data_IF_897929694768
#
_entry.id   IF_897929694768
#
_cell.length_a   1.000
_cell.length_b   1.000
_cell.length_c   1.000
_cell.angle_alpha   90.00
_cell.angle_beta   90.00
_cell.angle_gamma   90.00
#
_symmetry.space_group_name_H-M   'P 1'
#
loop_
_entity.id
_entity.type
_entity.pdbx_description
1 polymer ?
#
# COMPACT_ATOMS: atom_id res chain seq x y z
N UNK A 1 13.14 4.55 -7.98
CA UNK A 1 11.70 4.69 -8.07
C UNK A 1 11.11 6.34 -8.03
N UNK A 2 11.36 7.08 -8.86
CA UNK A 2 10.70 8.58 -8.94
C UNK A 2 11.99 9.34 -7.87
N UNK A 3 11.68 10.73 -7.85
CA UNK A 3 13.09 11.40 -6.62
C UNK A 3 12.77 11.25 -5.53
N UNK A 4 11.76 10.34 -4.70
CA UNK A 4 11.45 10.25 -3.26
C UNK A 4 12.02 8.88 -2.83
N UNK A 5 11.99 7.78 -3.73
CA UNK A 5 12.85 6.64 -3.24
C UNK A 5 13.71 6.03 -4.33
N UNK A 6 14.37 5.33 -3.47
CA UNK A 6 15.58 4.22 -3.59
C UNK A 6 15.08 3.40 -3.24
N UNK A 7 15.01 2.34 -4.25
CA UNK A 7 15.11 0.74 -3.81
C UNK A 7 16.29 -0.07 -3.96
N UNK A 8 16.89 0.03 -2.85
CA UNK A 8 18.39 -1.02 -3.28
C UNK A 8 18.07 -2.59 -2.27
N UNK A 9 18.95 -3.65 -2.84
CA UNK A 9 19.02 -4.62 -2.54
C UNK A 9 20.06 -4.32 -1.04
N UNK A 10 19.98 -5.04 0.04
CA UNK A 10 21.07 -4.93 1.41
C UNK A 10 22.21 -4.45 0.97
N UNK A 11 22.85 -4.91 -0.32
CA UNK A 11 24.37 -4.59 -0.03
C UNK A 11 25.14 -3.11 -0.77
N UNK A 12 24.32 -2.08 -1.83
CA UNK A 12 24.33 -1.01 -2.33
C UNK A 12 23.88 0.11 -1.46
N UNK A 13 24.57 1.21 -1.59
CA UNK A 13 24.36 2.36 -1.40
C UNK A 13 23.35 3.40 -1.94
N UNK A 14 22.44 3.93 -1.41
CA UNK A 14 21.92 5.00 -2.14
C UNK A 14 22.51 6.21 -2.61
N UNK A 15 22.67 5.87 -3.92
CA UNK A 15 23.28 7.65 -4.47
C UNK A 15 22.85 8.90 -4.47
N UNK A 16 21.45 9.05 -3.54
CA UNK A 16 21.26 10.63 -3.51
C UNK A 16 20.62 10.53 -1.78
N UNK A 17 21.33 11.48 -1.76
CA UNK A 17 21.36 11.40 0.45
C UNK A 17 19.80 12.09 0.50
N UNK A 18 18.57 12.63 -0.25
CA UNK A 18 17.51 13.31 0.26
C UNK A 18 16.31 12.13 -0.29
N UNK A 19 16.71 10.91 -1.01
CA UNK A 19 15.67 9.90 -1.47
C UNK A 19 15.70 9.19 -0.20
N UNK A 20 14.41 8.59 0.02
CA UNK A 20 14.02 7.53 0.77
C UNK A 20 14.48 6.10 0.59
N UNK A 21 15.54 5.63 1.41
CA UNK A 21 16.07 4.41 0.90
C UNK A 21 15.44 3.13 1.73
N UNK A 22 15.07 2.71 0.86
CA UNK A 22 13.68 1.18 1.04
C UNK A 22 14.84 0.14 1.22
N UNK A 23 15.22 -0.81 2.07
CA UNK A 23 15.71 -1.68 1.72
C UNK A 23 15.07 -2.94 1.75
N UNK A 24 15.48 -4.20 0.98
CA UNK A 24 14.21 -5.21 0.63
C UNK A 24 15.49 -6.29 0.65
N UNK A 25 15.24 -7.47 1.50
CA UNK A 25 15.55 -8.87 1.21
C UNK A 25 14.83 -9.26 0.13
N UNK A 26 15.82 -9.56 -1.16
CA UNK A 26 15.06 -10.02 -2.32
C UNK A 26 14.85 -11.58 -2.41
N UNK A 27 14.79 -11.99 -1.31
CA UNK A 27 15.11 -13.78 -1.60
C UNK A 27 13.74 -13.86 -0.43
N UNK A 28 12.41 -13.05 -0.40
CA UNK A 28 11.25 -13.69 0.70
C UNK A 28 10.20 -13.37 0.14
N UNK A 29 9.56 -12.75 -1.20
CA UNK A 29 8.19 -12.64 -1.36
C UNK A 29 7.99 -11.45 -2.53
N UNK A 30 7.21 -11.59 -3.08
CA UNK A 30 6.93 -11.01 -4.50
C UNK A 30 6.46 -9.09 -3.95
N UNK A 31 6.74 -8.40 -4.69
CA UNK A 31 7.24 -6.91 -5.08
C UNK A 31 8.02 -6.40 -4.46
N UNK A 32 8.95 -6.57 -4.90
CA UNK A 32 10.82 -5.69 -5.14
C UNK A 32 10.29 -4.82 -5.55
N UNK A 33 9.51 -4.02 -5.64
CA UNK A 33 9.52 -2.65 -6.38
C UNK A 33 9.92 -1.98 -7.74
N UNK A 34 10.21 -3.44 -8.82
CA UNK A 34 10.22 -3.20 -9.85
C UNK A 34 9.05 -3.54 -10.69
N UNK A 35 7.85 -4.19 -10.17
CA UNK A 35 6.57 -4.35 -10.78
C UNK A 35 6.41 -3.03 -11.46
N UNK A 36 5.36 -2.69 -12.08
CA UNK A 36 4.68 -1.70 -12.72
C UNK A 36 3.20 -1.05 -11.38
N UNK A 37 2.93 -1.94 -11.12
CA UNK A 37 2.41 -1.72 -10.20
C UNK A 37 2.29 -1.20 -8.61
N UNK A 38 3.45 -1.63 -8.36
CA UNK A 38 4.39 -1.39 -6.94
C UNK A 38 4.58 0.05 -7.24
N UNK A 39 5.23 0.07 -8.55
CA UNK A 39 6.07 1.47 -8.71
C UNK A 39 5.04 2.61 -8.61
N UNK A 40 3.66 1.96 -9.12
CA UNK A 40 2.32 3.42 -9.31
C UNK A 40 1.97 3.66 -7.67
N UNK A 41 2.01 2.60 -6.49
CA UNK A 41 1.34 2.70 -5.69
C UNK A 41 2.92 3.88 -4.78
N UNK A 42 4.32 3.55 -5.16
CA UNK A 42 5.38 4.15 -4.50
C UNK A 42 5.18 5.63 -4.63
N UNK A 43 4.83 5.78 -6.16
CA UNK A 43 4.84 7.28 -6.47
C UNK A 43 3.54 8.03 -5.83
N UNK A 44 2.82 7.23 -5.87
CA UNK A 44 1.06 7.68 -5.80
C UNK A 44 1.78 8.30 -3.90
N UNK A 45 2.46 7.00 -3.17
CA UNK A 45 2.80 7.63 -1.70
C UNK A 45 3.58 8.67 -1.15
N UNK A 46 4.84 8.91 -2.47
CA UNK A 46 5.19 9.80 -2.38
C UNK A 46 4.81 11.20 -2.82
N UNK A 47 3.25 11.23 -2.88
CA UNK A 47 2.74 12.50 -3.43
C UNK A 47 1.60 12.79 -2.35
N UNK A 48 1.50 11.69 -1.55
CA UNK A 48 0.46 12.18 -0.26
C UNK A 48 0.86 12.04 0.80
N UNK A 49 0.31 12.89 1.48
CA UNK A 49 0.73 13.27 3.01
C UNK A 49 0.38 12.49 3.68
N UNK A 50 1.20 11.42 4.55
CA UNK A 50 1.50 10.31 5.06
C UNK A 50 2.04 10.54 6.72
N UNK A 51 2.22 11.86 6.66
CA UNK A 51 2.88 12.22 7.87
C UNK A 51 1.77 12.36 9.17
N UNK A 52 2.50 11.34 10.05
CA UNK A 52 1.76 11.10 11.49
C UNK A 52 0.01 10.65 11.37
N UNK A 53 0.08 9.91 10.57
CA UNK A 53 -1.28 9.49 10.00
C UNK A 53 -1.04 8.18 9.89
N UNK A 54 -2.14 7.36 10.10
CA UNK A 54 -2.67 6.14 10.57
C UNK A 54 -2.43 5.37 8.76
N UNK A 55 -1.87 4.36 8.37
CA UNK A 55 -2.10 3.86 7.16
C UNK A 55 -2.07 2.41 7.37
N UNK A 56 -2.93 1.66 6.01
CA UNK A 56 -3.13 0.29 5.77
C UNK A 56 -2.54 -0.02 4.59
N UNK A 57 -1.73 -1.45 4.76
CA UNK A 57 -1.06 -1.64 3.60
C UNK A 57 -1.85 -3.08 3.47
N UNK A 58 -2.84 -3.46 2.18
CA UNK A 58 -3.74 -4.43 2.40
C UNK A 58 -3.14 -5.07 1.56
N UNK A 59 -3.10 -6.58 1.21
CA UNK A 59 -2.32 -7.84 0.87
C UNK A 59 -0.63 -7.24 0.97
N UNK A 60 0.03 -7.02 1.91
CA UNK A 60 1.64 -6.37 1.91
C UNK A 60 2.40 -6.85 1.07
N UNK A 61 2.18 -8.21 0.89
CA UNK A 61 3.61 -8.99 0.35
C UNK A 61 5.01 -8.38 0.97
N UNK A 62 6.18 -8.16 -0.08
CA UNK A 62 7.36 -7.63 0.81
C UNK A 62 7.16 -6.95 1.56
N UNK A 63 5.95 -6.11 2.14
CA UNK A 63 5.81 -5.33 3.18
C UNK A 63 6.21 -3.70 2.73
N UNK A 64 6.64 -3.55 0.72
CA UNK A 64 7.26 -2.14 0.42
C UNK A 64 6.95 -1.07 0.60
N UNK A 65 5.41 -1.29 0.38
CA UNK A 65 4.25 -0.31 0.80
C UNK A 65 3.98 0.40 2.26
N UNK A 66 3.85 -0.86 3.09
CA UNK A 66 4.20 -0.37 4.45
C UNK A 66 5.28 0.66 5.13
N UNK A 67 6.36 0.13 4.81
CA UNK A 67 7.75 0.02 4.91
C UNK A 67 8.09 1.67 4.44
N UNK A 68 7.52 1.99 2.68
CA UNK A 68 7.56 3.10 2.56
C UNK A 68 6.64 4.08 3.14
N UNK A 69 5.79 4.38 3.54
CA UNK A 69 4.65 5.06 4.50
C UNK A 69 5.39 5.11 5.51
N UNK A 70 5.94 4.34 6.18
CA UNK A 70 6.77 4.53 7.53
C UNK A 70 7.87 5.32 7.66
N UNK A 71 8.49 5.38 6.57
CA UNK A 71 9.46 5.96 6.17
C UNK A 71 9.72 7.54 5.75
N UNK A 72 8.15 7.75 5.37
CA UNK A 72 7.63 9.07 5.05
C UNK A 72 7.34 9.62 5.99
N UNK A 73 7.45 9.29 7.59
CA UNK A 73 6.89 9.95 8.54
C UNK A 73 5.50 8.91 9.05
N UNK A 74 4.67 7.91 8.36
CA UNK A 74 3.42 7.59 9.10
C UNK A 74 3.77 7.19 10.26
N UNK A 75 2.59 7.59 10.72
CA UNK A 75 2.40 7.60 12.48
C UNK A 75 2.44 6.09 12.71
N UNK A 76 1.69 5.28 12.09
CA UNK A 76 1.31 3.72 12.24
C UNK A 76 0.76 2.96 11.18
N UNK A 77 1.78 1.82 10.64
CA UNK A 77 1.24 1.42 9.40
C UNK A 77 0.33 -0.26 10.29
N UNK A 78 -0.64 -0.55 9.89
CA UNK A 78 -1.19 -1.68 9.51
C UNK A 78 -1.50 -2.76 8.40
N UNK A 79 -0.65 -3.47 8.38
CA UNK A 79 -0.30 -4.45 7.34
C UNK A 79 -1.42 -5.94 7.45
N UNK A 80 -1.68 -6.27 6.23
CA UNK A 80 -2.04 -8.03 6.44
C UNK A 80 -2.09 -8.44 5.24
N UNK A 81 -2.09 -9.69 5.17
CA UNK A 81 -1.64 -10.82 3.78
C UNK A 81 -2.19 -12.05 4.07
N UNK A 82 -2.89 -12.92 3.36
CA UNK A 82 -3.67 -14.06 3.36
C UNK A 82 -1.95 -15.29 3.87
N UNK A 83 -0.74 -14.96 2.94
CA UNK A 83 0.56 -15.86 3.02
C UNK A 83 0.85 -15.18 4.36
N UNK A 84 1.45 -16.67 5.03
CA UNK A 84 1.99 -16.31 6.71
C UNK A 84 3.81 -15.78 6.13
N UNK A 85 3.97 -16.53 4.66
CA UNK A 85 5.23 -15.84 4.20
C UNK A 85 5.31 -14.46 3.88
N UNK A 86 4.07 -14.05 3.07
CA UNK A 86 4.00 -12.34 3.12
C UNK A 86 4.78 -11.46 4.69
N UNK A 87 3.79 -12.26 5.57
CA UNK A 87 3.58 -11.71 6.57
C UNK A 87 4.76 -11.49 7.64
N UNK A 88 5.61 -12.59 7.25
CA UNK A 88 7.16 -12.81 7.68
C UNK A 88 8.20 -11.71 6.84
N UNK A 89 8.07 -11.70 5.47
CA UNK A 89 9.23 -10.81 5.06
C UNK A 89 8.67 -9.82 5.22
N UNK A 90 7.83 -9.01 5.53
CA UNK A 90 7.15 -7.36 6.22
C UNK A 90 7.76 -7.41 6.74
N UNK A 91 7.44 -8.40 7.91
CA UNK A 91 8.48 -7.71 9.43
C UNK A 91 9.77 -7.54 9.05
N UNK A 92 10.42 -8.81 8.73
CA UNK A 92 11.62 -8.68 8.30
C UNK A 92 12.50 -7.72 7.30
N UNK A 93 10.97 -7.20 6.43
CA UNK A 93 12.18 -5.87 5.46
C UNK A 93 11.54 -4.44 6.46
N UNK A 94 10.86 -4.45 7.38
CA UNK A 94 10.62 -3.27 8.13
C UNK A 94 11.34 -3.67 9.21
N UNK A 95 11.83 -4.20 9.73
CA UNK A 95 13.21 -4.52 10.51
C UNK A 95 14.26 -4.02 9.89
N UNK A 96 14.78 -4.68 8.94
CA UNK A 96 16.31 -4.05 7.99
C UNK A 96 16.12 -2.37 7.61
N UNK A 97 14.97 -1.85 7.94
CA UNK A 97 14.60 -0.58 7.79
C UNK A 97 14.72 0.32 8.94
N UNK A 98 14.51 -0.01 10.19
CA UNK A 98 14.31 0.07 11.20
C UNK A 98 13.10 1.03 11.73
N UNK A 99 11.91 0.42 10.96
CA UNK A 99 10.35 1.11 11.42
C UNK A 99 9.50 -0.29 12.00
N UNK A 100 10.29 -1.35 12.52
CA UNK A 100 9.19 -2.59 13.18
C UNK A 100 8.13 -2.34 14.33
N UNK A 101 9.05 -1.09 15.13
CA UNK A 101 8.22 -0.33 15.76
C UNK A 101 6.92 0.24 15.65
N UNK A 102 6.84 1.05 14.66
CA UNK A 102 5.28 1.40 14.34
C UNK A 102 4.62 0.51 13.26
N UNK A 103 4.62 -0.52 12.99
CA UNK A 103 4.15 -1.74 11.75
C UNK A 103 3.82 -2.39 12.78
N UNK A 104 2.03 -2.80 12.24
CA UNK A 104 1.13 -4.44 12.86
C UNK A 104 1.75 -4.91 11.55
N UNK A 105 1.99 -6.48 11.48
CA UNK A 105 1.35 -7.30 10.89
C UNK A 105 1.03 -8.45 10.72
N UNK A 106 -0.29 -9.55 10.41
CA UNK A 106 -0.35 -10.23 10.55
C UNK A 106 -1.60 -10.68 9.63
N UNK A 107 -2.22 -11.97 9.53
CA UNK A 107 -2.97 -12.54 9.03
C UNK A 107 -4.22 -11.94 8.81
N UNK A 108 -5.21 -11.99 8.23
CA UNK A 108 -6.46 -11.03 7.90
C UNK A 108 -7.21 -11.01 9.65
N UNK A 109 -7.50 -12.35 10.68
CA UNK A 109 -8.03 -12.36 11.75
C UNK A 109 -7.04 -11.64 12.75
N UNK A 110 -5.66 -11.83 12.67
CA UNK A 110 -5.46 -10.64 13.75
C UNK A 110 -5.43 -9.08 13.47
N UNK A 111 -5.30 -9.03 12.12
CA UNK A 111 -5.61 -7.34 11.52
C UNK A 111 -6.91 -6.89 11.64
N UNK A 112 -7.60 -7.97 11.65
CA UNK A 112 -8.99 -7.26 12.12
C UNK A 112 -9.13 -7.23 13.84
N UNK A 113 -8.64 -8.15 14.25
CA UNK A 113 -8.68 -7.92 15.71
C UNK A 113 -8.09 -6.67 16.25
N UNK A 114 -7.05 -6.64 15.95
CA UNK A 114 -5.95 -5.70 16.22
C UNK A 114 -6.34 -4.33 15.51
N UNK A 115 -6.87 -3.76 14.48
CA UNK A 115 -7.39 -2.74 13.63
C UNK A 115 -8.86 -2.37 14.30
N UNK A 116 -9.83 -3.38 15.32
CA UNK A 116 -10.82 -3.33 15.72
C UNK A 116 -11.33 -1.55 15.97
N UNK A 117 -12.30 -1.28 15.42
CA UNK A 117 -12.55 0.28 16.23
C UNK A 117 -11.59 1.24 15.49
N UNK A 118 -11.05 1.04 14.78
CA UNK A 118 -10.37 2.21 14.03
C UNK A 118 -10.19 2.49 12.40
N UNK A 119 -9.31 3.75 12.00
CA UNK A 119 -10.02 3.93 10.92
C UNK A 119 -8.59 4.19 10.29
N UNK A 120 -8.78 4.36 9.09
CA UNK A 120 -7.25 4.73 8.52
C UNK A 120 -7.25 6.32 7.82
N UNK A 121 -6.46 6.92 7.70
CA UNK A 121 -6.07 8.53 7.14
C UNK A 121 -5.98 7.88 5.72
N UNK A 122 -5.33 6.61 5.19
CA UNK A 122 -4.49 6.57 3.60
C UNK A 122 -4.68 4.99 4.09
N UNK A 123 -4.91 4.18 2.48
CA UNK A 123 -5.19 2.68 2.49
C UNK A 123 -4.79 2.27 1.19
N UNK A 124 -4.01 1.90 0.91
CA UNK A 124 -2.99 1.26 -0.33
C UNK A 124 -3.03 -0.64 -0.20
N UNK A 125 -3.65 -0.62 -1.40
CA UNK A 125 -4.28 -2.17 -1.84
C UNK A 125 -3.67 -2.21 -3.28
N UNK A 126 -2.29 -3.35 -3.07
CA UNK A 126 -1.38 -3.93 -4.24
C UNK A 126 -2.04 -5.45 -4.75
N UNK A 127 -3.20 -5.81 -4.74
CA UNK A 127 -3.91 -6.76 -5.12
C UNK A 127 -4.61 -7.18 -6.55
N UNK A 128 -5.19 -8.68 -6.79
CA UNK A 128 -5.42 -8.34 -7.91
C UNK A 128 -7.28 -8.13 -8.37
N UNK A 129 -7.67 -7.64 -9.30
CA UNK A 129 -8.59 -6.80 -9.26
C UNK A 129 -9.93 -7.82 -8.97
N UNK A 130 -9.97 -8.94 -9.17
CA UNK A 130 -11.17 -9.89 -8.39
C UNK A 130 -11.25 -9.69 -6.94
N UNK A 131 -10.36 -10.02 -6.36
CA UNK A 131 -10.47 -9.70 -4.58
C UNK A 131 -10.48 -7.93 -4.01
N UNK A 132 -9.94 -7.37 -5.09
CA UNK A 132 -10.25 -5.78 -4.97
C UNK A 132 -11.84 -5.58 -4.91
N UNK A 133 -12.41 -6.08 -5.94
CA UNK A 133 -13.91 -6.44 -5.97
C UNK A 133 -14.59 -6.39 -4.80
N UNK A 134 -14.34 -7.77 -4.35
CA UNK A 134 -14.96 -8.35 -3.58
C UNK A 134 -14.96 -7.70 -2.01
N UNK A 135 -13.95 -7.46 -2.14
CA UNK A 135 -13.34 -6.74 -0.65
C UNK A 135 -14.01 -5.16 -0.42
N UNK A 136 -14.63 -4.33 -1.70
CA UNK A 136 -14.41 -3.11 -1.30
C UNK A 136 -15.56 -2.43 -0.43
N UNK A 137 -16.63 -3.18 -0.10
CA UNK A 137 -17.55 -2.97 1.33
C UNK A 137 -16.72 -3.29 2.43
N UNK A 138 -15.92 -4.11 2.54
CA UNK A 138 -14.90 -4.22 3.93
C UNK A 138 -13.97 -2.81 4.09
N UNK A 139 -13.11 -2.63 2.84
CA UNK A 139 -12.24 -1.40 2.56
C UNK A 139 -13.02 -0.08 3.10
N UNK A 140 -14.62 -0.12 2.61
CA UNK A 140 -14.96 1.41 2.46
C UNK A 140 -15.25 1.38 4.65
N UNK A 141 -15.40 0.51 5.26
CA UNK A 141 -15.07 0.42 6.78
C UNK A 141 -14.35 0.55 7.24
N UNK A 142 -12.96 0.62 6.71
CA UNK A 142 -11.47 0.58 7.38
C UNK A 142 -10.85 2.11 7.45
N UNK A 143 -11.44 3.28 5.83
CA UNK A 143 -10.96 4.10 5.48
C UNK A 143 -12.22 5.09 6.26
N UNK A 144 -11.23 6.27 6.74
CA UNK A 144 -11.60 7.38 7.40
C UNK A 144 -13.18 8.11 6.36
N UNK A 145 -14.15 8.77 6.39
CA UNK A 145 -14.71 10.20 5.90
C UNK A 145 -13.38 11.07 5.34
N UNK A 146 -13.70 11.03 3.69
CA UNK A 146 -12.14 11.87 3.03
C UNK A 146 -10.60 11.09 3.26
N UNK A 147 -10.74 9.82 3.79
CA UNK A 147 -9.55 9.34 3.65
C UNK A 147 -9.42 8.36 2.45
N UNK A 148 -7.61 9.18 1.79
CA UNK A 148 -7.15 8.50 0.83
C UNK A 148 -6.83 7.06 0.52
N UNK A 149 -7.23 6.67 -0.98
CA UNK A 149 -7.05 5.29 -1.23
C UNK A 149 -6.53 5.24 -2.31
N UNK A 150 -5.65 4.31 -2.83
CA UNK A 150 -4.70 3.81 -4.17
C UNK A 150 -5.02 2.03 -3.76
N UNK A 151 -6.04 1.82 -5.36
CA UNK A 151 -5.77 0.41 -5.42
C UNK A 151 -4.66 0.16 -6.83
N UNK A 152 -4.03 -0.87 -6.97
CA UNK A 152 -3.25 -1.50 -7.75
C UNK A 152 -3.32 -2.89 -7.90
N UNK A 153 -2.19 -3.03 -9.15
CA UNK A 153 -2.60 -4.64 -9.51
C UNK A 153 -3.78 -4.72 -10.44
N UNK A 154 -4.03 -3.86 -11.06
CA UNK A 154 -5.13 -3.80 -11.91
C UNK A 154 -4.67 -4.06 -13.46
N UNK A 155 -5.50 -4.07 -14.53
CA UNK A 155 -5.24 -3.89 -16.00
C UNK A 155 -6.03 -3.44 -16.39
N UNK A 156 -5.65 -2.46 -17.62
CA UNK A 156 -6.61 -1.49 -18.30
C UNK A 156 -7.91 -2.06 -18.46
N UNK A 157 -8.10 -3.25 -18.81
CA UNK A 157 -9.14 -3.81 -19.27
C UNK A 157 -10.59 -3.97 -18.05
N UNK A 158 -9.96 -3.96 -16.90
CA UNK A 158 -10.47 -4.27 -15.13
C UNK A 158 -10.69 -3.05 -14.85
N UNK A 159 -10.20 -1.80 -15.18
CA UNK A 159 -10.12 -0.07 -14.44
C UNK A 159 -11.88 0.22 -14.32
N UNK A 160 -12.23 -0.07 -15.67
CA UNK A 160 -14.17 0.12 -15.59
C UNK A 160 -14.93 -0.60 -14.93
N UNK A 161 -14.84 -1.91 -14.81
CA UNK A 161 -15.61 -2.96 -13.74
C UNK A 161 -14.81 -2.86 -12.16
N UNK A 162 -13.65 -2.02 -11.89
CA UNK A 162 -13.32 -2.13 -10.37
C UNK A 162 -14.01 -0.57 -10.23
N UNK A 163 -13.36 0.27 -10.84
CA UNK A 163 -14.29 1.42 -10.58
C UNK A 163 -15.65 2.05 -10.37
N UNK A 164 -16.48 1.21 -11.36
CA UNK A 164 -17.99 0.63 -11.12
C UNK A 164 -18.15 0.55 -9.64
N UNK A 165 -17.62 -0.63 -9.10
CA UNK A 165 -18.02 -1.19 -7.87
C UNK A 165 -17.41 0.02 -6.17
N UNK A 166 -15.99 0.42 -6.74
CA UNK A 166 -15.86 1.46 -5.87
C UNK A 166 -16.48 2.83 -5.71
N UNK A 167 -16.99 3.10 -6.59
CA UNK A 167 -17.82 4.18 -6.79
C UNK A 167 -18.86 4.42 -6.15
N UNK A 168 -19.15 3.08 -5.79
CA UNK A 168 -20.36 3.01 -4.42
C UNK A 168 -20.49 3.78 -3.39
N UNK A 169 -18.86 3.27 -3.11
CA UNK A 169 -18.22 3.97 -1.40
C UNK A 169 -16.86 5.15 -1.64
N UNK A 170 -16.43 5.59 -2.82
CA UNK A 170 -15.50 6.14 -2.86
C UNK A 170 -15.43 7.32 -4.29
N UNK A 171 -15.01 8.36 -3.90
CA UNK A 171 -14.75 9.22 -5.26
C UNK A 171 -13.46 8.95 -5.64
N UNK A 172 -13.53 8.47 -7.14
CA UNK A 172 -12.55 8.40 -7.59
C UNK A 172 -11.73 9.31 -8.42
N UNK A 173 -10.50 10.18 -8.38
CA UNK A 173 -10.05 11.20 -8.27
C UNK A 173 -8.76 11.14 -9.69
N UNK A 174 -8.46 9.49 -9.62
CA UNK A 174 -7.22 9.67 -10.55
C UNK A 174 -7.33 8.35 -10.79
N UNK A 175 -6.80 8.33 -12.14
CA UNK A 175 -6.33 6.36 -12.78
C UNK A 175 -4.87 6.72 -13.55
N UNK A 176 -4.09 6.25 -13.12
CA UNK A 176 -2.54 6.27 -13.63
C UNK A 176 -2.55 5.43 -14.44
N UNK A 177 -2.01 5.60 -15.29
CA UNK A 177 -1.34 4.10 -16.03
C UNK A 177 0.05 3.59 -16.36
N UNK A 178 0.47 2.78 -16.19
CA UNK A 178 2.07 2.66 -16.59
C UNK A 178 2.63 1.33 -17.22
N UNK A 179 3.43 1.03 -18.14
CA UNK A 179 3.92 0.29 -18.96
C UNK A 179 2.56 -0.56 -19.48
N UNK A 180 2.93 -1.89 -20.41
CA UNK A 180 1.66 -2.50 -21.39
C UNK A 180 0.18 -2.70 -20.34
N UNK A 181 -0.12 -2.03 -19.30
CA UNK A 181 -1.52 -1.93 -18.70
C UNK A 181 -1.56 -2.09 -17.71
N UNK A 182 -0.93 -1.97 -16.88
CA UNK A 182 -0.89 -1.82 -15.35
C UNK A 182 -1.43 -0.45 -14.96
N UNK A 183 -2.99 -0.68 -14.20
CA UNK A 183 -3.15 0.51 -13.28
C UNK A 183 -3.06 0.86 -11.94
N UNK A 184 -3.30 2.01 -11.77
CA UNK A 184 -3.56 2.70 -10.68
C UNK A 184 -4.86 3.69 -10.35
N UNK A 185 -5.38 3.02 -9.51
CA UNK A 185 -6.94 3.97 -8.87
C UNK A 185 -6.73 5.21 -7.91
N UNK A 186 -7.17 5.85 -7.89
CA UNK A 186 -6.97 6.47 -6.23
C UNK A 186 -7.77 7.27 -6.58
N UNK A 187 -8.08 7.72 -5.16
CA UNK A 187 -8.81 8.84 -4.90
C UNK A 187 -9.56 9.10 -3.12
N UNK A 188 -10.86 9.43 -2.89
CA UNK A 188 -11.13 9.63 -1.32
C UNK A 188 -12.66 8.95 -0.94
N UNK A 189 -12.23 8.23 0.36
CA UNK A 189 -13.35 7.96 0.88
C UNK A 189 -14.65 8.82 1.00
N UNK A 190 -15.79 8.70 0.15
CA UNK A 190 -16.72 9.60 0.49
C UNK A 190 -17.39 9.52 1.50
N UNK A 191 -17.86 10.60 1.84
CA UNK A 191 -18.36 11.70 3.09
C UNK A 191 -19.82 10.24 3.44
N UNK A 192 -20.24 9.82 4.18
CA UNK A 192 -21.21 9.26 5.31
C UNK A 192 -21.93 10.65 6.22
N UNK A 193 -23.07 10.67 4.93
CA UNK A 193 -23.99 11.53 5.41
C UNK A 193 -25.06 11.09 6.80
#
# INVERSE_FOLDING_TARGET
IGEKYWIDPEWMEAPEADAVNIKLDPGLAFGTGNHASTFLCLQWLGQTDVKDKIVIDYGCGSGILGVAALLLGAKKVYATDIDPQAVLATQQNAELNGVLGNLFVGLPDEFNEEFKAQKADVFVANILAGPLMALAPEFATLVKSEGEFALAGILEEQVADVSSVYSEFFDILQVEKREEHWCRISGKRQNIH
#
